data_IF_959905434032
#
_entry.id   IF_959905434032
#
_cell.length_a   1.000
_cell.length_b   1.000
_cell.length_c   1.000
_cell.angle_alpha   90.00
_cell.angle_beta   90.00
_cell.angle_gamma   90.00
#
_symmetry.space_group_name_H-M   'P 1'
#
loop_
_entity.id
_entity.type
_entity.pdbx_description
1 polymer ?
#
# COMPACT_ATOMS: atom_id res chain seq x y z
N UNK A 1 -21.24 -33.70 12.46
CA UNK A 1 -20.06 -33.20 12.48
C UNK A 1 -19.87 -32.10 10.94
N UNK A 2 -21.21 -32.13 10.38
CA UNK A 2 -20.61 -31.50 8.78
C UNK A 2 -20.81 -29.85 8.91
N UNK A 3 -21.25 -29.26 9.86
CA UNK A 3 -21.37 -28.12 10.29
C UNK A 3 -20.27 -27.25 10.54
N UNK A 4 -19.59 -27.80 11.61
CA UNK A 4 -18.39 -27.37 11.77
C UNK A 4 -17.41 -27.11 10.89
N UNK A 5 -17.31 -27.90 10.31
CA UNK A 5 -16.07 -27.70 9.38
C UNK A 5 -16.48 -26.87 8.09
N UNK A 6 -17.54 -26.66 7.95
CA UNK A 6 -18.34 -25.54 6.73
C UNK A 6 -17.98 -24.05 7.49
N UNK A 7 -18.24 -24.27 8.56
CA UNK A 7 -18.07 -22.74 9.60
C UNK A 7 -16.73 -22.53 9.81
N UNK A 8 -15.48 -23.56 9.83
CA UNK A 8 -14.31 -23.32 9.75
C UNK A 8 -13.79 -23.00 8.46
N UNK A 9 -13.66 -23.35 7.35
CA UNK A 9 -13.13 -23.07 5.89
C UNK A 9 -14.14 -21.47 5.77
N UNK A 10 -15.30 -21.38 6.42
CA UNK A 10 -15.90 -19.92 6.05
C UNK A 10 -14.93 -19.03 6.77
N UNK A 11 -14.65 -19.33 8.26
CA UNK A 11 -13.95 -18.22 8.27
C UNK A 11 -12.57 -18.11 8.13
N UNK A 12 -12.15 -18.85 7.61
CA UNK A 12 -10.59 -19.36 6.80
C UNK A 12 -10.97 -18.24 5.54
N UNK A 13 -11.64 -18.58 4.55
CA UNK A 13 -11.98 -18.30 3.49
C UNK A 13 -12.35 -16.54 3.31
N UNK A 14 -12.62 -15.92 4.29
CA UNK A 14 -13.34 -14.70 4.77
C UNK A 14 -11.62 -14.29 5.52
N UNK A 15 -11.09 -14.32 5.90
CA UNK A 15 -9.91 -13.81 6.50
C UNK A 15 -8.81 -13.76 5.43
N UNK A 16 -8.68 -14.89 4.30
CA UNK A 16 -7.73 -14.69 3.20
C UNK A 16 -8.77 -13.71 2.43
N UNK A 17 -10.08 -13.23 2.31
CA UNK A 17 -10.37 -12.52 1.42
C UNK A 17 -9.97 -10.99 1.73
N UNK A 18 -10.42 -10.85 3.16
CA UNK A 18 -9.86 -9.43 4.15
C UNK A 18 -8.41 -9.30 4.13
N UNK A 19 -7.45 -10.03 4.09
CA UNK A 19 -5.87 -9.81 4.08
C UNK A 19 -5.76 -9.38 2.85
N UNK A 20 -6.07 -10.03 1.96
CA UNK A 20 -5.93 -9.46 0.30
C UNK A 20 -6.44 -8.30 0.13
N UNK A 21 -7.39 -8.18 0.66
CA UNK A 21 -8.22 -6.68 0.25
C UNK A 21 -7.24 -6.05 0.82
N UNK A 22 -6.82 -5.82 2.44
CA UNK A 22 -6.27 -4.86 2.96
C UNK A 22 -5.00 -4.63 2.55
N UNK A 23 -4.35 -5.46 1.96
CA UNK A 23 -2.61 -5.59 0.81
C UNK A 23 -3.36 -4.77 -0.37
N UNK A 24 -4.23 -5.23 -0.80
CA UNK A 24 -4.54 -4.05 -1.86
C UNK A 24 -4.91 -2.87 -1.90
N UNK A 25 -5.71 -2.74 -1.05
CA UNK A 25 -5.98 -1.20 -0.38
C UNK A 25 -4.82 -0.55 -0.02
N UNK A 26 -3.83 -0.92 1.06
CA UNK A 26 -3.01 -0.35 0.90
C UNK A 26 -2.03 0.13 0.06
N UNK A 27 -1.66 -0.96 -0.47
CA UNK A 27 -0.92 -0.96 -1.85
C UNK A 27 -1.75 0.33 -2.74
N UNK A 28 -3.09 0.52 -2.91
CA UNK A 28 -3.86 1.39 -3.77
C UNK A 28 -3.01 2.96 -2.88
N UNK A 29 -3.63 3.26 -1.94
CA UNK A 29 -3.09 4.36 -0.82
C UNK A 29 -1.97 5.13 -0.94
N UNK A 30 -0.79 3.92 -1.13
CA UNK A 30 0.50 4.24 -1.11
C UNK A 30 1.14 4.67 -2.67
N UNK A 31 0.56 4.12 -3.60
CA UNK A 31 0.56 5.04 -4.41
C UNK A 31 -0.05 6.32 -5.10
N UNK A 32 -1.45 6.34 -4.59
CA UNK A 32 -1.84 7.74 -4.37
C UNK A 32 -1.13 8.94 -3.55
N UNK A 33 -0.75 8.69 -2.63
CA UNK A 33 0.32 9.39 -1.64
C UNK A 33 0.96 10.08 -2.16
N UNK A 34 2.01 8.80 -2.77
CA UNK A 34 3.57 9.07 -3.78
C UNK A 34 3.64 10.07 -4.74
N UNK A 35 2.15 9.76 -5.73
CA UNK A 35 1.78 10.35 -6.75
C UNK A 35 1.42 11.50 -6.30
N UNK A 36 0.65 12.39 -5.11
CA UNK A 36 0.32 13.52 -4.44
C UNK A 36 1.38 13.99 -3.87
N UNK A 37 2.70 13.67 -3.35
CA UNK A 37 3.91 14.02 -2.63
C UNK A 37 4.67 14.12 -3.93
N UNK A 38 5.02 13.14 -4.51
CA UNK A 38 5.31 13.65 -6.69
C UNK A 38 5.16 15.05 -6.97
N UNK A 39 3.63 15.21 -7.15
CA UNK A 39 3.27 16.38 -7.92
C UNK A 39 3.29 18.15 -7.39
N UNK A 40 3.26 17.57 -5.60
CA UNK A 40 3.79 18.98 -4.61
C UNK A 40 5.27 19.11 -5.02
N UNK A 41 6.14 18.25 -5.28
CA UNK A 41 7.50 18.46 -4.99
C UNK A 41 8.20 19.04 -6.41
N UNK A 42 7.52 18.36 -7.59
CA UNK A 42 7.23 19.09 -8.77
C UNK A 42 7.19 20.53 -9.09
N UNK A 43 5.65 20.47 -8.65
CA UNK A 43 5.45 22.35 -8.26
C UNK A 43 6.30 22.96 -7.41
N UNK A 44 7.24 22.67 -6.95
CA UNK A 44 7.98 23.42 -6.17
C UNK A 44 9.34 23.62 -6.90
N UNK A 45 9.27 22.84 -8.49
CA UNK A 45 10.38 22.74 -8.89
C UNK A 45 11.65 21.78 -8.29
N UNK A 46 11.39 21.36 -7.04
CA UNK A 46 12.18 20.39 -6.81
C UNK A 46 12.75 19.20 -7.62
N UNK A 47 13.55 18.29 -7.13
CA UNK A 47 13.73 16.88 -7.54
C UNK A 47 13.16 15.92 -6.40
N UNK A 48 12.39 14.97 -6.87
CA UNK A 48 12.09 13.90 -5.99
C UNK A 48 13.17 12.23 -5.91
N UNK A 49 12.88 11.88 -4.93
CA UNK A 49 13.87 10.38 -5.05
C UNK A 49 12.46 9.70 -4.43
N UNK A 50 12.01 8.59 -4.80
CA UNK A 50 11.55 7.58 -4.23
C UNK A 50 11.76 6.17 -3.83
N UNK A 51 11.93 5.46 -2.75
CA UNK A 51 12.98 3.99 -2.70
C UNK A 51 11.99 3.30 -1.82
N UNK A 52 12.00 2.28 -3.06
CA UNK A 52 11.07 1.52 -1.81
C UNK A 52 11.53 0.34 -1.48
N UNK A 53 11.32 0.33 -0.05
CA UNK A 53 12.22 -0.20 1.54
C UNK A 53 11.67 -2.13 1.60
N UNK A 54 10.29 -1.89 1.79
CA UNK A 54 9.58 -3.23 1.29
C UNK A 54 8.59 -3.25 0.59
N UNK A 55 8.69 -4.81 -0.21
CA UNK A 55 7.91 -4.66 -1.46
C UNK A 55 6.42 -5.41 -0.66
N UNK A 56 6.57 -6.26 0.26
CA UNK A 56 5.55 -6.76 0.89
C UNK A 56 4.41 -5.93 1.87
N UNK A 57 4.68 -5.03 2.23
CA UNK A 57 4.27 -4.20 2.78
C UNK A 57 4.02 -2.49 2.23
N UNK A 58 4.71 -2.65 0.72
CA UNK A 58 4.89 -1.40 0.41
C UNK A 58 4.82 -0.05 0.74
N UNK A 59 6.37 -0.52 1.75
CA UNK A 59 6.36 1.03 2.46
C UNK A 59 7.60 0.79 1.59
N UNK A 60 7.50 2.50 1.70
CA UNK A 60 8.44 3.16 0.88
C UNK A 60 8.80 4.64 1.34
N UNK A 61 10.01 5.18 1.28
CA UNK A 61 10.45 6.47 1.92
C UNK A 61 10.31 7.22 0.43
N UNK A 62 10.09 8.91 0.57
CA UNK A 62 9.87 9.72 -0.29
C UNK A 62 10.65 11.01 0.15
N UNK A 63 11.27 11.43 -0.80
CA UNK A 63 12.77 12.80 -0.28
C UNK A 63 12.21 13.33 -1.59
N UNK A 64 11.78 14.72 -1.39
CA UNK A 64 11.32 16.27 -2.04
C UNK A 64 13.03 17.00 -1.52
N UNK A 65 14.07 17.47 -2.83
CA UNK A 65 14.75 18.53 -2.30
C UNK A 65 14.51 19.26 -3.93
N UNK A 66 14.77 20.60 -2.56
CA UNK A 66 14.53 21.73 -3.34
C UNK A 66 15.82 22.22 -4.22
N UNK A 67 15.80 22.51 -5.64
CA UNK A 67 16.59 22.82 -6.55
C UNK A 67 16.98 24.47 -6.19
N UNK A 68 18.07 24.89 -5.11
CA UNK A 68 18.19 26.37 -4.96
C UNK A 68 19.03 26.54 -6.39
#
# INVERSE_FOLDING_TARGET
>A
MKNNKTIVASICATALLTSSFVVASSRYFHDKEIDTLVAKCEEQHGTYDVTMTDALTNSYSFQCRAND
#
